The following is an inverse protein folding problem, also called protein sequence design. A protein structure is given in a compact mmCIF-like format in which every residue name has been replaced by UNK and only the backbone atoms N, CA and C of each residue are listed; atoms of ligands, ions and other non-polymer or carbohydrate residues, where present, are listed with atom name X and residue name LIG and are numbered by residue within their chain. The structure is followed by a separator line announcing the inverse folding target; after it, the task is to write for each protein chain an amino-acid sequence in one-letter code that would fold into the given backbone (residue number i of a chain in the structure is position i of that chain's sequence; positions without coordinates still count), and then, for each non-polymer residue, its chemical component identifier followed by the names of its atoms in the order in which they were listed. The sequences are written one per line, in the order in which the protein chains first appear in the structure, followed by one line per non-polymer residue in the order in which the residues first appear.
data_IF_600493720919
#
_entry.id   IF_600493720919
#
_cell.length_a   1.000
_cell.length_b   1.000
_cell.length_c   1.000
_cell.angle_alpha   90.00
_cell.angle_beta   90.00
_cell.angle_gamma   90.00
#
_symmetry.space_group_name_H-M   'P 1'
#
loop_
_entity.id
_entity.type
_entity.pdbx_description
1 polymer ?
#
# COMPACT_ATOMS: atom_id res chain seq x y z
N UNK A 1 7.03 -17.03 18.05
CA UNK A 1 6.02 -16.47 18.09
C UNK A 1 5.19 -15.98 17.37
N UNK A 2 4.43 -15.59 16.41
CA UNK A 2 3.63 -14.41 15.39
C UNK A 2 3.18 -13.44 16.48
N UNK A 3 3.03 -12.34 16.12
CA UNK A 3 2.34 -11.41 17.67
C UNK A 3 1.12 -11.75 16.93
N UNK A 4 0.00 -11.42 18.12
CA UNK A 4 -1.36 -11.35 17.36
C UNK A 4 -2.18 -10.33 16.63
N UNK A 5 -2.60 -10.69 15.69
CA UNK A 5 -2.71 -9.17 15.04
C UNK A 5 -3.71 -8.65 15.20
N UNK A 6 -3.78 -7.09 15.42
CA UNK A 6 -4.59 -6.01 16.10
C UNK A 6 -5.90 -6.81 15.41
N UNK A 7 -6.96 -6.61 16.10
CA UNK A 7 -8.41 -6.20 15.39
C UNK A 7 -8.22 -5.25 14.34
N UNK A 8 -8.86 -5.16 12.93
CA UNK A 8 -9.14 -4.25 12.06
C UNK A 8 -10.51 -3.66 12.19
N UNK A 9 -10.03 -2.36 12.48
CA UNK A 9 -11.50 -1.07 13.14
C UNK A 9 -11.22 -0.26 11.63
N UNK A 10 -12.89 0.16 11.88
CA UNK A 10 -12.98 1.08 11.03
C UNK A 10 -12.16 2.65 11.26
N UNK A 11 -11.91 2.96 12.10
CA UNK A 11 -11.62 4.26 12.69
C UNK A 11 -10.50 3.72 12.77
N UNK A 12 -9.35 4.95 12.03
CA UNK A 12 -7.82 5.14 11.78
C UNK A 12 -7.28 5.69 12.80
N UNK A 13 -6.26 5.49 13.49
CA UNK A 13 -5.51 6.03 14.92
C UNK A 13 -5.29 7.83 14.38
N UNK A 14 -5.51 8.57 15.64
CA UNK A 14 -5.27 9.79 15.74
C UNK A 14 -3.58 9.75 14.76
N UNK A 15 -3.87 11.03 13.66
CA UNK A 15 -2.80 11.64 13.34
C UNK A 15 -2.36 13.04 13.92
N UNK A 16 -1.15 12.81 14.52
CA UNK A 16 -0.80 14.19 14.97
C UNK A 16 0.26 15.00 14.24
N UNK A 17 0.51 14.48 12.99
CA UNK A 17 1.69 15.36 12.13
C UNK A 17 1.23 16.17 11.44
N UNK A 18 1.88 16.75 10.57
CA UNK A 18 1.79 17.81 9.61
C UNK A 18 1.56 16.85 8.33
N UNK A 19 0.70 17.14 7.38
CA UNK A 19 0.68 16.83 6.05
C UNK A 19 1.55 17.21 5.26
N UNK A 20 2.66 16.26 4.54
CA UNK A 20 3.47 16.84 4.42
C UNK A 20 2.83 16.13 2.66
N UNK A 21 2.71 15.38 2.27
CA UNK A 21 1.98 15.08 0.71
C UNK A 21 0.44 14.67 1.29
N UNK A 22 -0.65 15.66 -0.28
CA UNK A 22 -1.62 16.10 -0.04
C UNK A 22 -1.98 15.42 -1.27
N UNK A 23 -2.69 14.32 -1.91
CA UNK A 23 -3.17 13.72 -3.12
C UNK A 23 -4.65 13.10 -3.00
N UNK A 24 -5.59 13.10 -4.23
CA UNK A 24 -6.68 12.67 -4.74
C UNK A 24 -6.08 11.36 -5.46
N UNK A 25 -6.96 10.33 -4.65
CA UNK A 25 -7.39 8.97 -5.89
C UNK A 25 -8.96 8.89 -6.09
N UNK A 26 -8.89 9.11 -7.56
CA UNK A 26 -10.00 8.51 -8.47
C UNK A 26 -9.80 7.38 -9.24
N UNK A 27 -11.03 6.79 -9.65
CA UNK A 27 -11.34 5.70 -10.25
C UNK A 27 -10.32 4.88 -9.92
N UNK A 28 -10.51 4.35 -8.98
CA UNK A 28 -9.75 2.88 -8.26
C UNK A 28 -10.90 1.78 -9.04
N UNK A 29 -9.93 0.55 -9.38
CA UNK A 29 -10.33 -1.10 -9.56
C UNK A 29 -9.06 -1.83 -7.84
N UNK A 30 -9.86 -2.89 -7.67
CA UNK A 30 -9.52 -3.96 -6.77
C UNK A 30 -9.58 -5.09 -7.76
N UNK A 31 -8.66 -5.60 -7.80
CA UNK A 31 -9.04 -7.18 -8.34
C UNK A 31 -7.50 -8.09 -6.76
N UNK A 32 -8.34 -8.89 -6.53
CA UNK A 32 -7.51 -9.61 -5.38
C UNK A 32 -7.39 -11.11 -6.36
N UNK A 33 -6.72 -11.64 -5.42
CA UNK A 33 -6.56 -13.54 -5.98
C UNK A 33 -5.86 -14.22 -4.62
N UNK A 34 -6.72 -14.97 -4.49
CA UNK A 34 -6.53 -15.85 -2.93
C UNK A 34 -5.01 -16.53 -3.35
N UNK A 35 -4.14 -17.30 -2.64
CA UNK A 35 -2.79 -17.87 -2.72
C UNK A 35 -2.99 -18.91 -1.27
N UNK A 36 -2.12 -19.81 -1.41
CA UNK A 36 -1.75 -20.35 -0.03
C UNK A 36 -0.72 -19.41 0.79
N UNK A 37 -1.34 -19.09 1.66
CA UNK A 37 0.07 -18.11 3.12
C UNK A 37 1.09 -18.61 2.72
N UNK A 38 1.90 -19.73 2.63
CA UNK A 38 2.88 -20.12 2.42
C UNK A 38 3.95 -19.38 1.05
N UNK A 39 3.33 -19.19 -0.20
CA UNK A 39 3.54 -18.54 -0.92
C UNK A 39 3.80 -17.76 -1.16
N UNK A 40 2.91 -16.78 -0.40
CA UNK A 40 3.18 -15.59 -0.15
C UNK A 40 4.52 -14.47 0.68
N UNK A 41 4.44 -16.04 1.68
CA UNK A 41 5.14 -15.67 3.01
C UNK A 41 6.84 -15.77 2.39
N UNK A 42 6.72 -16.51 1.41
CA UNK A 42 8.29 -16.56 0.95
C UNK A 42 8.95 -15.63 0.09
N UNK A 43 8.04 -14.60 -0.14
CA UNK A 43 8.44 -13.59 -0.79
C UNK A 43 8.70 -12.00 0.00
N UNK A 44 7.89 -12.49 0.94
CA UNK A 44 8.21 -11.14 2.24
C UNK A 44 9.39 -11.31 3.11
N UNK A 45 10.13 -9.86 3.69
CA UNK A 45 11.70 -10.14 4.10
C UNK A 45 11.54 -10.25 5.66
N UNK A 46 12.14 -10.70 6.37
CA UNK A 46 12.81 -10.99 7.43
C UNK A 46 11.50 -9.88 8.57
N UNK A 47 10.88 -10.65 9.13
CA UNK A 47 9.71 -9.84 10.37
C UNK A 47 8.66 -9.20 9.73
N UNK A 48 7.88 -9.56 8.96
CA UNK A 48 6.96 -9.38 8.40
C UNK A 48 5.94 -11.23 8.23
N UNK A 49 4.96 -11.12 8.81
CA UNK A 49 3.94 -12.50 8.62
C UNK A 49 2.58 -11.87 7.41
N UNK A 50 2.68 -13.02 6.77
CA UNK A 50 1.43 -13.02 5.89
C UNK A 50 -0.14 -12.64 6.82
N UNK A 51 -0.54 -11.68 6.39
CA UNK A 51 -1.91 -11.60 7.29
C UNK A 51 -2.60 -12.56 6.20
N UNK A 52 -3.71 -13.14 7.32
CA UNK A 52 -4.67 -14.63 6.25
C UNK A 52 -6.22 -13.74 6.53
N UNK A 53 -6.92 -13.69 5.45
CA UNK A 53 -8.27 -14.05 5.53
C UNK A 53 -8.54 -15.55 5.18
N UNK A 54 -9.81 -15.53 5.58
CA UNK A 54 -10.56 -16.95 5.10
C UNK A 54 -9.51 -18.01 4.81
N UNK A 55 -8.46 -17.75 5.65
CA UNK A 55 -7.10 -19.06 5.60
C UNK A 55 -6.41 -18.65 4.13
N UNK A 56 -6.73 -17.61 3.87
CA UNK A 56 -5.28 -17.65 2.45
C UNK A 56 -4.65 -16.61 2.42
N UNK A 57 -3.71 -16.15 2.27
CA UNK A 57 -3.01 -15.00 1.60
C UNK A 57 -3.44 -14.09 0.54
N UNK A 58 -3.82 -13.19 0.43
CA UNK A 58 -4.42 -12.48 -0.18
C UNK A 58 -3.48 -11.26 -1.30
N UNK A 59 -3.29 -11.61 -2.49
CA UNK A 59 -2.23 -10.51 -3.51
C UNK A 59 -3.62 -9.64 -4.34
N UNK A 60 -3.16 -8.30 -3.99
CA UNK A 60 -4.12 -7.33 -4.85
C UNK A 60 -3.14 -6.44 -5.90
N UNK A 61 -4.05 -6.31 -7.17
CA UNK A 61 -3.88 -5.70 -7.88
C UNK A 61 -4.67 -4.42 -8.03
N UNK A 62 -3.87 -3.09 -7.99
CA UNK A 62 -5.32 -2.20 -7.45
C UNK A 62 -4.35 -1.16 -8.52
N UNK A 63 -4.81 -0.96 -9.65
CA UNK A 63 -4.74 0.41 -10.22
C UNK A 63 -5.52 1.96 -9.96
N UNK A 64 -4.96 2.58 -9.89
CA UNK A 64 -6.06 3.80 -9.58
C UNK A 64 -5.12 5.14 -10.50
N UNK A 65 -6.20 6.36 -10.27
CA UNK A 65 -5.62 7.37 -10.76
C UNK A 65 -4.91 8.36 -9.87
N UNK A 66 -3.82 8.40 -9.78
CA UNK A 66 -3.57 10.01 -8.58
C UNK A 66 -3.55 11.33 -9.27
N UNK A 67 -4.23 12.30 -8.65
CA UNK A 67 -4.80 13.51 -9.03
C UNK A 67 -4.59 14.52 -8.04
N UNK A 68 -3.80 15.92 -8.23
CA UNK A 68 -3.61 17.23 -7.60
C UNK A 68 -2.56 16.31 -6.56
N UNK A 69 -1.23 16.31 -6.66
CA UNK A 69 0.14 16.18 -5.92
C UNK A 69 0.24 17.19 -5.33
N UNK A 70 0.48 17.70 -4.23
CA UNK A 70 1.12 18.64 -3.23
C UNK A 70 1.36 18.55 -2.56
N UNK A 71 3.40 18.62 -2.30
CA UNK A 71 4.11 19.00 -1.17
C UNK A 71 3.58 19.89 -0.35
N UNK A 72 2.93 19.36 0.74
CA UNK A 72 2.81 20.66 2.27
C UNK A 72 1.95 21.77 1.79
N UNK A 73 2.13 22.97 1.40
CA UNK A 73 0.75 24.08 1.31
C UNK A 73 1.37 24.48 -0.46
N UNK A 74 2.33 23.79 -0.67
CA UNK A 74 2.27 24.32 -2.81
C UNK A 74 1.69 23.91 -3.10
N UNK A 75 0.90 24.95 -4.41
CA UNK A 75 0.26 24.37 -5.76
C UNK A 75 0.75 23.12 -6.48
N UNK A 76 -0.37 22.52 -7.01
CA UNK A 76 0.20 21.06 -7.72
C UNK A 76 1.07 21.40 -8.21
N UNK A 77 2.10 20.23 -8.42
CA UNK A 77 3.31 20.51 -9.09
C UNK A 77 3.00 19.76 -10.69
N UNK A 78 3.07 20.65 -11.73
CA UNK A 78 2.60 20.75 -13.23
C UNK A 78 3.22 19.11 -13.09
N UNK A 79 4.68 18.94 -13.17
CA UNK A 79 5.24 17.97 -13.87
C UNK A 79 5.00 16.37 -12.95
N UNK A 80 4.66 16.81 -11.82
CA UNK A 80 4.04 15.09 -11.21
C UNK A 80 2.47 15.18 -11.61
N UNK A 81 1.48 16.11 -11.90
CA UNK A 81 0.38 16.06 -12.35
C UNK A 81 -0.50 14.61 -12.40
N UNK A 82 -1.88 14.44 -13.08
CA UNK A 82 -2.27 13.03 -13.04
C UNK A 82 -1.81 12.27 -13.69
N UNK A 83 -1.51 10.55 -13.24
CA UNK A 83 -0.69 9.62 -13.38
C UNK A 83 -1.78 7.88 -12.73
N UNK A 84 -1.86 7.06 -13.50
CA UNK A 84 -1.97 5.94 -13.07
C UNK A 84 -1.00 5.59 -12.79
N UNK A 85 -1.18 4.43 -11.05
CA UNK A 85 -0.43 3.93 -10.22
C UNK A 85 -1.02 2.38 -10.04
N UNK A 86 -0.26 1.51 -10.53
CA UNK A 86 -1.17 0.09 -10.26
C UNK A 86 -0.02 -0.44 -9.12
N UNK A 87 -0.34 -0.88 -7.99
CA UNK A 87 0.13 -1.42 -6.91
C UNK A 87 -0.03 -2.98 -6.79
N UNK A 88 0.93 -3.79 -6.79
CA UNK A 88 0.92 -5.14 -6.37
C UNK A 88 1.14 -5.58 -5.24
N UNK A 89 0.00 -5.79 -4.13
CA UNK A 89 0.56 -5.61 -2.88
C UNK A 89 -0.25 -7.23 -1.96
N UNK A 90 0.23 -7.34 -0.80
CA UNK A 90 -0.20 -8.22 -0.01
C UNK A 90 -0.51 -7.51 1.27
N UNK A 91 -1.30 -8.18 2.46
CA UNK A 91 -1.43 -8.02 3.80
C UNK A 91 -0.66 -8.53 4.46
N UNK A 92 0.33 -7.84 5.50
CA UNK A 92 1.09 -8.58 6.34
C UNK A 92 0.70 -7.65 7.96
N UNK A 93 1.53 -8.71 8.56
CA UNK A 93 1.75 -8.14 10.27
C UNK A 93 3.10 -8.26 10.90
N UNK A 94 3.52 -7.43 11.15
CA UNK A 94 4.48 -7.22 11.92
C UNK A 94 4.83 -7.70 13.36
N UNK A 95 5.84 -8.13 13.89
CA UNK A 95 6.64 -8.50 15.15
C UNK A 95 6.09 -7.67 16.19
N UNK A 96 5.19 -6.64 15.91
CA UNK A 96 4.09 -6.11 17.50
C UNK A 96 2.69 -6.27 16.60
N UNK A 97 2.28 -6.98 15.76
CA UNK A 97 0.78 -7.22 15.98
C UNK A 97 0.53 -6.30 14.98
N UNK A 98 1.06 -5.46 14.31
CA UNK A 98 0.50 -4.45 13.73
C UNK A 98 0.09 -4.87 11.95
N UNK A 99 -1.00 -4.40 11.51
CA UNK A 99 -1.43 -4.75 10.43
C UNK A 99 -1.06 -3.86 9.28
N UNK A 100 -0.51 -3.98 8.28
CA UNK A 100 0.27 -3.18 6.93
C UNK A 100 -0.32 -4.05 5.43
N UNK A 101 0.45 -2.97 4.45
CA UNK A 101 0.40 -4.01 3.35
C UNK A 101 1.63 -3.75 2.98
N UNK A 102 2.41 -4.72 2.13
CA UNK A 102 3.46 -5.04 1.40
C UNK A 102 3.28 -4.92 0.19
N UNK A 103 3.92 -4.00 -0.61
CA UNK A 103 4.34 -3.56 -1.94
C UNK A 103 5.48 -4.53 -2.12
N UNK A 104 4.76 -5.68 -3.62
CA UNK A 104 6.04 -6.06 -4.45
C UNK A 104 6.19 -5.46 -5.69
N UNK A 105 5.31 -4.97 -5.98
CA UNK A 105 5.46 -3.46 -7.00
C UNK A 105 4.98 -2.27 -6.98
N UNK A 106 5.21 -1.06 -7.23
CA UNK A 106 4.32 0.10 -7.56
C UNK A 106 5.17 0.84 -8.64
N UNK A 107 3.81 0.51 -9.71
CA UNK A 107 4.37 0.52 -10.98
C UNK A 107 3.69 1.87 -11.99
N UNK A 108 4.25 2.81 -12.36
CA UNK A 108 4.10 3.95 -12.43
C UNK A 108 4.44 4.21 -13.92
N UNK A 109 3.70 4.99 -15.28
CA UNK A 109 3.88 4.49 -16.40
C UNK A 109 4.87 5.85 -16.64
N UNK A 110 5.89 7.20 -15.46
CA UNK A 110 6.37 7.69 -15.89
C UNK A 110 7.64 8.04 -14.82
N UNK A 111 8.85 7.66 -15.70
CA UNK A 111 10.04 7.52 -14.88
C UNK A 111 10.79 8.28 -14.12
N UNK A 112 10.47 9.56 -14.47
CA UNK A 112 10.61 10.87 -13.56
C UNK A 112 10.11 10.24 -11.73
N UNK A 113 8.44 9.55 -11.58
CA UNK A 113 8.50 8.97 -9.98
C UNK A 113 8.57 8.19 -9.20
N UNK A 114 9.13 6.95 -10.72
CA UNK A 114 10.14 5.40 -10.46
C UNK A 114 11.61 6.04 -9.61
N UNK A 115 12.01 7.32 -9.44
CA UNK A 115 13.16 7.67 -8.93
C UNK A 115 12.95 8.55 -7.68
N UNK A 116 11.97 8.42 -7.30
CA UNK A 116 11.63 9.08 -5.94
C UNK A 116 11.50 8.24 -4.87
N UNK A 117 10.42 7.30 -5.38
CA UNK A 117 9.79 5.64 -4.88
C UNK A 117 11.05 4.72 -4.37
N UNK A 118 12.35 4.47 -4.88
CA UNK A 118 13.43 3.79 -4.35
C UNK A 118 13.76 4.14 -3.41
#
# INVERSE_FOLDING_TARGET
MAAIARPVTAEPPPWEGRAVLRQRWSELAYFHWPYEPEVVQRLLPAGLTVDTFDDRGWVGLIPFEMRDVQLGSSPPVPWLGSFIEINVRTYVVDAQGRRAVWFFSLDVPRSVIVAVAR
#
